data_IF_049904165101
#
_entry.id   IF_049904165101
#
_cell.length_a   1.000
_cell.length_b   1.000
_cell.length_c   1.000
_cell.angle_alpha   90.00
_cell.angle_beta   90.00
_cell.angle_gamma   90.00
#
_symmetry.space_group_name_H-M   'P 1'
#
loop_
_entity.id
_entity.type
_entity.pdbx_description
1 polymer ?
#
# COMPACT_ATOMS: atom_id res chain seq x y z
N UNK A 1 -20.82 -13.09 48.25
CA UNK A 1 -22.16 -11.70 48.03
C UNK A 1 -22.38 -11.79 47.01
N UNK A 2 -23.90 -11.65 46.88
CA UNK A 2 -24.65 -11.36 45.45
C UNK A 2 -25.35 -10.11 45.99
N UNK A 3 -25.15 -8.88 45.21
CA UNK A 3 -26.03 -7.80 44.79
C UNK A 3 -26.41 -7.50 43.46
N UNK A 4 -27.30 -8.37 42.42
CA UNK A 4 -28.70 -7.95 42.69
C UNK A 4 -28.94 -6.66 41.66
N UNK A 5 -29.39 -6.74 40.49
CA UNK A 5 -29.95 -5.86 39.49
C UNK A 5 -30.84 -5.29 39.78
N UNK A 6 -31.50 -4.04 39.71
CA UNK A 6 -32.75 -3.38 38.52
C UNK A 6 -32.71 -1.51 38.42
N UNK A 7 -33.16 -1.81 37.26
CA UNK A 7 -32.94 -0.22 36.60
C UNK A 7 -34.45 0.67 37.18
N UNK A 8 -34.64 2.33 36.97
CA UNK A 8 -36.01 2.37 36.82
C UNK A 8 -35.80 3.65 36.01
N UNK A 9 -36.84 3.77 35.26
CA UNK A 9 -36.96 4.98 33.88
C UNK A 9 -36.96 6.38 34.63
N UNK A 10 -36.64 6.98 33.27
CA UNK A 10 -37.66 8.29 32.73
C UNK A 10 -37.79 9.76 33.71
N UNK A 11 -36.88 11.00 32.84
CA UNK A 11 -37.98 11.94 32.48
C UNK A 11 -37.14 12.81 31.57
N UNK A 12 -37.88 13.38 30.69
CA UNK A 12 -37.46 14.25 29.32
C UNK A 12 -38.08 15.85 30.15
N UNK A 13 -36.79 16.24 29.46
CA UNK A 13 -37.64 18.08 29.17
C UNK A 13 -36.59 18.77 27.85
N UNK A 14 -37.61 18.71 27.32
CA UNK A 14 -37.33 18.88 26.06
C UNK A 14 -37.17 21.00 26.25
N UNK A 15 -36.43 22.02 26.14
CA UNK A 15 -36.66 23.14 26.10
C UNK A 15 -37.28 23.89 24.34
N UNK A 16 -38.35 23.64 24.12
CA UNK A 16 -38.82 24.52 23.03
C UNK A 16 -38.76 26.02 22.63
N UNK A 17 -38.36 26.78 21.45
CA UNK A 17 -38.26 28.05 21.68
C UNK A 17 -38.51 28.16 20.45
N UNK A 18 -40.13 28.69 20.00
CA UNK A 18 -40.62 28.86 18.42
C UNK A 18 -41.48 30.37 18.82
N UNK A 19 -40.87 31.29 18.40
CA UNK A 19 -41.84 32.67 17.79
C UNK A 19 -41.61 32.83 16.18
N UNK A 20 -43.06 33.09 16.05
CA UNK A 20 -43.53 33.48 14.55
C UNK A 20 -42.75 34.41 13.63
N UNK A 21 -43.31 34.58 12.24
CA UNK A 21 -42.95 35.09 11.15
C UNK A 21 -44.30 36.24 11.05
N UNK A 22 -43.72 37.65 10.72
CA UNK A 22 -45.10 38.89 9.97
C UNK A 22 -43.50 39.88 9.66
N UNK A 23 -43.81 40.48 8.48
CA UNK A 23 -44.98 40.45 7.44
C UNK A 23 -44.00 41.66 6.05
N UNK A 24 -44.70 41.70 4.98
CA UNK A 24 -44.37 42.47 4.03
C UNK A 24 -44.07 44.04 4.38
N UNK A 25 -43.68 44.68 4.26
CA UNK A 25 -43.73 45.89 3.54
C UNK A 25 -42.36 46.58 2.68
N UNK A 26 -43.26 47.17 1.76
CA UNK A 26 -42.35 47.38 0.07
C UNK A 26 -41.54 48.85 0.94
N UNK A 27 -40.60 49.62 0.66
CA UNK A 27 -40.63 50.37 -0.43
C UNK A 27 -38.97 50.71 -1.08
N UNK A 28 -39.51 50.81 -2.31
CA UNK A 28 -38.40 51.18 -3.41
C UNK A 28 -37.96 52.52 -3.00
N UNK A 29 -36.22 52.69 -3.26
CA UNK A 29 -35.32 53.15 -3.53
C UNK A 29 -33.98 53.05 -4.35
N UNK A 30 -33.32 53.20 -5.35
CA UNK A 30 -32.22 53.68 -5.92
C UNK A 30 -31.04 52.38 -5.73
N UNK A 31 -31.09 52.03 -7.19
CA UNK A 31 -29.72 50.91 -7.66
C UNK A 31 -28.78 51.71 -7.83
N UNK A 32 -27.69 51.06 -6.42
CA UNK A 32 -26.24 51.76 -7.21
C UNK A 32 -25.45 50.40 -7.56
N UNK A 33 -24.48 49.69 -8.37
CA UNK A 33 -24.40 48.66 -8.87
C UNK A 33 -22.72 48.34 -8.04
N UNK A 34 -22.54 47.68 -6.90
CA UNK A 34 -21.36 47.39 -6.37
C UNK A 34 -21.56 45.53 -6.89
N UNK A 35 -20.32 45.66 -7.81
CA UNK A 35 -20.24 43.82 -8.12
C UNK A 35 -19.69 43.27 -7.13
N UNK A 36 -20.41 42.23 -6.09
CA UNK A 36 -19.39 41.49 -5.53
C UNK A 36 -18.83 40.66 -6.59
N UNK A 37 -17.24 40.46 -5.91
CA UNK A 37 -16.69 38.98 -6.41
C UNK A 37 -17.12 37.68 -6.15
N UNK A 38 -18.08 36.93 -6.75
CA UNK A 38 -17.74 35.94 -7.24
C UNK A 38 -16.66 34.88 -5.89
N UNK A 39 -16.89 34.44 -4.67
CA UNK A 39 -15.70 33.45 -4.16
C UNK A 39 -15.21 32.47 -5.27
N UNK A 40 -14.47 32.53 -5.99
CA UNK A 40 -13.51 31.53 -6.76
C UNK A 40 -12.97 30.32 -6.19
N UNK A 41 -13.74 29.44 -5.67
CA UNK A 41 -12.98 28.00 -5.60
C UNK A 41 -12.33 27.44 -6.54
N UNK A 42 -11.04 27.91 -6.04
CA UNK A 42 -9.79 27.35 -7.29
C UNK A 42 -8.64 27.12 -6.23
N UNK A 43 -9.29 25.80 -5.64
CA UNK A 43 -8.17 24.61 -5.03
C UNK A 43 -6.68 24.62 -6.21
N UNK A 44 -5.90 25.50 -6.13
CA UNK A 44 -5.17 25.29 -7.32
C UNK A 44 -4.17 24.27 -7.20
N UNK A 45 -4.36 23.48 -7.93
CA UNK A 45 -3.51 21.96 -7.34
C UNK A 45 -1.98 22.87 -7.98
N UNK A 46 -1.23 23.61 -7.19
CA UNK A 46 0.37 23.56 -7.73
C UNK A 46 1.10 22.46 -8.54
N UNK A 47 1.16 22.23 -9.73
CA UNK A 47 2.19 21.19 -9.76
C UNK A 47 3.23 21.58 -10.32
N UNK A 48 4.36 20.90 -9.80
CA UNK A 48 5.56 21.77 -9.82
C UNK A 48 6.47 21.74 -11.58
N UNK A 49 6.82 22.77 -11.36
CA UNK A 49 7.54 23.24 -12.64
C UNK A 49 8.71 22.79 -13.11
N UNK A 50 9.10 22.82 -14.09
CA UNK A 50 10.17 21.66 -15.17
C UNK A 50 11.31 22.02 -13.96
N UNK A 51 11.33 23.57 -14.19
CA UNK A 51 12.77 24.08 -13.36
C UNK A 51 12.49 23.29 -11.90
N UNK A 52 11.79 22.98 -11.20
CA UNK A 52 11.53 22.69 -9.92
C UNK A 52 12.46 21.23 -9.42
N UNK A 53 11.38 20.80 -10.58
CA UNK A 53 11.32 18.96 -11.10
C UNK A 53 13.56 18.99 -11.17
N UNK A 54 13.98 19.46 -12.15
CA UNK A 54 15.22 19.26 -12.12
C UNK A 54 16.15 19.83 -10.66
N UNK A 55 15.57 20.89 -10.15
CA UNK A 55 16.25 20.98 -9.15
C UNK A 55 16.25 19.71 -8.04
N UNK A 56 15.11 19.73 -7.89
CA UNK A 56 14.83 18.57 -6.56
C UNK A 56 15.76 16.83 -7.16
N UNK A 57 16.17 16.63 -8.35
CA UNK A 57 16.68 15.46 -8.99
C UNK A 57 17.97 16.17 -8.97
N UNK A 58 18.52 16.91 -9.20
CA UNK A 58 19.96 17.13 -9.02
C UNK A 58 20.03 17.49 -7.43
N UNK A 59 19.06 17.91 -6.32
CA UNK A 59 19.67 18.03 -4.76
C UNK A 59 19.32 16.85 -4.02
N UNK A 60 18.18 15.71 -4.18
CA UNK A 60 17.97 14.81 -3.92
C UNK A 60 19.49 13.78 -3.80
N UNK A 61 19.71 13.37 -4.93
CA UNK A 61 21.19 12.62 -4.96
C UNK A 61 22.00 12.94 -3.83
N UNK A 62 22.54 14.27 -3.84
CA UNK A 62 23.47 15.12 -3.40
C UNK A 62 23.02 15.06 -1.60
N UNK A 63 21.98 15.46 -1.41
CA UNK A 63 21.88 15.02 -0.08
C UNK A 63 21.61 13.70 0.73
N UNK A 64 21.63 12.87 -0.27
CA UNK A 64 21.59 11.38 0.01
C UNK A 64 22.87 11.00 -0.08
N UNK A 65 23.69 11.85 -0.58
CA UNK A 65 25.32 11.10 -0.30
C UNK A 65 25.97 11.62 0.53
N UNK A 66 25.40 12.89 1.07
CA UNK A 66 26.05 13.59 2.05
C UNK A 66 25.59 12.81 3.83
N UNK A 67 24.68 12.03 3.46
CA UNK A 67 24.12 11.11 4.64
C UNK A 67 22.94 12.18 5.36
N UNK A 68 22.22 13.54 4.54
CA UNK A 68 21.20 14.57 4.83
C UNK A 68 19.61 13.63 4.92
N UNK A 69 19.66 12.90 5.33
CA UNK A 69 18.43 11.78 5.05
C UNK A 69 17.08 12.29 5.27
N UNK A 70 17.42 12.73 6.58
CA UNK A 70 15.71 13.50 6.83
C UNK A 70 15.40 14.71 6.30
N UNK A 71 16.60 15.40 5.50
CA UNK A 71 15.99 16.44 5.03
C UNK A 71 15.34 15.88 3.21
N UNK A 72 16.34 15.18 2.68
CA UNK A 72 16.03 13.98 1.53
C UNK A 72 14.69 13.83 1.92
N UNK A 73 14.21 12.75 2.86
CA UNK A 73 12.84 12.79 2.86
C UNK A 73 12.31 13.72 2.99
N UNK A 74 11.69 14.70 3.96
CA UNK A 74 10.97 15.98 3.76
C UNK A 74 10.93 16.16 1.74
N UNK A 75 12.24 16.62 1.29
CA UNK A 75 12.19 17.23 0.08
C UNK A 75 11.05 15.72 -0.80
N UNK A 76 11.83 14.48 -0.72
CA UNK A 76 10.82 13.04 -1.56
C UNK A 76 9.11 13.84 -1.16
N UNK A 77 9.25 13.60 0.16
CA UNK A 77 7.81 13.66 0.89
C UNK A 77 6.54 15.12 0.28
N UNK A 78 7.43 16.23 -0.04
CA UNK A 78 6.72 17.34 -0.18
C UNK A 78 7.05 17.47 -1.67
N UNK A 79 8.27 16.91 -2.83
CA UNK A 79 7.46 16.53 -3.77
C UNK A 79 6.37 15.92 -4.30
N UNK A 80 6.40 14.50 -3.43
CA UNK A 80 4.99 13.60 -4.30
C UNK A 80 3.74 14.37 -3.90
N UNK A 81 3.38 15.27 -2.80
CA UNK A 81 2.57 15.73 -2.52
C UNK A 81 2.04 16.85 -3.78
N UNK A 82 2.61 17.31 -4.48
CA UNK A 82 2.27 17.83 -5.89
C UNK A 82 2.08 16.78 -7.15
N UNK A 83 2.01 15.51 -6.47
CA UNK A 83 1.36 14.45 -7.61
C UNK A 83 2.23 14.27 -8.89
N UNK A 84 3.85 14.57 -8.57
CA UNK A 84 4.74 13.71 -10.02
C UNK A 84 4.63 12.81 -10.40
N UNK A 85 5.33 12.53 -11.64
CA UNK A 85 5.11 11.22 -12.09
C UNK A 85 6.18 10.67 -11.78
N UNK A 86 6.15 9.55 -10.80
CA UNK A 86 7.37 9.03 -9.66
C UNK A 86 8.52 8.07 -10.48
N UNK A 87 8.54 7.99 -11.74
CA UNK A 87 9.46 8.34 -12.57
C UNK A 87 10.01 9.51 -12.98
N UNK A 88 10.35 10.73 -12.66
CA UNK A 88 10.60 11.61 -12.47
C UNK A 88 11.10 12.28 -10.75
N UNK A 89 10.80 11.59 -10.10
CA UNK A 89 11.88 11.62 -8.99
C UNK A 89 13.06 10.40 -8.64
N UNK A 90 14.75 10.79 -8.68
CA UNK A 90 15.80 10.30 -8.08
C UNK A 90 15.59 9.40 -6.57
N UNK A 91 14.41 8.36 -6.80
CA UNK A 91 14.21 7.65 -5.23
C UNK A 91 14.83 6.47 -5.52
N UNK A 92 15.76 5.95 -6.72
CA UNK A 92 16.31 4.74 -6.10
C UNK A 92 17.58 5.00 -5.50
N UNK A 93 18.16 6.32 -5.61
CA UNK A 93 19.52 6.54 -4.73
C UNK A 93 18.84 7.50 -3.37
N UNK A 94 17.80 7.35 -3.13
CA UNK A 94 17.29 7.73 -1.35
C UNK A 94 16.83 5.97 -0.81
N UNK A 95 16.46 5.36 -1.84
CA UNK A 95 16.17 3.78 -1.76
C UNK A 95 17.68 3.23 -0.96
N UNK A 96 18.52 3.31 -1.60
CA UNK A 96 19.42 2.88 -1.96
C UNK A 96 20.73 2.94 -0.73
N UNK A 97 20.53 4.91 -0.26
CA UNK A 97 21.10 5.20 1.21
C UNK A 97 20.44 4.38 2.01
N UNK A 98 18.92 4.08 2.74
CA UNK A 98 18.01 3.87 3.33
C UNK A 98 18.32 2.16 3.64
N UNK A 99 18.50 1.81 2.53
CA UNK A 99 18.81 0.20 2.71
C UNK A 99 19.96 -0.47 2.86
N UNK A 100 21.19 0.52 2.56
CA UNK A 100 22.77 0.26 3.03
C UNK A 100 22.67 0.38 4.70
N UNK A 101 21.99 1.09 5.25
CA UNK A 101 21.86 1.06 6.96
C UNK A 101 21.46 -0.05 7.53
N UNK A 102 21.50 -0.19 8.98
CA UNK A 102 21.09 -1.39 9.58
C UNK A 102 19.76 -1.41 10.02
N UNK A 103 19.42 -0.50 10.29
CA UNK A 103 17.95 -0.18 11.08
C UNK A 103 16.83 0.15 10.07
N UNK A 104 15.68 -0.25 10.24
CA UNK A 104 14.73 0.26 9.09
C UNK A 104 13.25 1.93 9.55
N UNK A 105 14.00 2.22 10.44
CA UNK A 105 13.47 3.09 11.30
C UNK A 105 13.24 4.76 10.33
N UNK A 106 14.11 4.87 9.21
CA UNK A 106 14.27 5.76 8.31
C UNK A 106 13.04 5.20 7.24
N UNK A 107 13.42 4.17 6.78
CA UNK A 107 12.24 3.40 5.30
C UNK A 107 10.47 3.38 6.55
N UNK A 108 10.57 3.10 7.23
CA UNK A 108 9.37 2.92 7.87
C UNK A 108 8.42 4.49 8.44
N UNK A 109 9.87 5.18 8.71
CA UNK A 109 9.06 6.80 8.92
C UNK A 109 8.31 7.28 7.56
N UNK A 110 9.15 7.01 6.35
CA UNK A 110 8.94 7.72 5.22
C UNK A 110 7.71 6.95 4.68
N UNK A 111 7.42 5.72 5.19
CA UNK A 111 6.31 5.05 4.50
C UNK A 111 5.16 5.66 5.51
N UNK A 112 5.27 5.43 6.53
CA UNK A 112 3.65 6.31 7.69
C UNK A 112 3.71 7.45 7.45
N UNK A 113 4.60 8.69 7.04
CA UNK A 113 4.32 9.85 6.60
C UNK A 113 3.68 9.87 5.43
N UNK A 114 3.94 9.72 3.89
CA UNK A 114 3.18 9.01 3.41
C UNK A 114 2.03 8.40 3.60
N UNK A 115 1.71 7.46 4.31
CA UNK A 115 0.03 6.53 4.30
C UNK A 115 -0.51 7.87 4.83
N UNK A 116 -0.07 8.70 6.05
CA UNK A 116 -1.39 9.75 6.29
C UNK A 116 -1.28 10.93 5.94
N UNK A 117 -1.05 10.44 4.33
CA UNK A 117 -1.26 12.02 3.51
C UNK A 117 -2.10 11.04 2.09
N UNK A 118 -3.19 11.14 2.05
CA UNK A 118 -4.06 10.94 1.10
C UNK A 118 -3.69 10.66 -0.56
N UNK A 119 -3.28 11.88 -0.36
CA UNK A 119 -2.92 12.49 -2.15
C UNK A 119 -1.53 11.13 -2.38
N UNK A 120 -0.88 10.95 -1.43
CA UNK A 120 0.68 10.07 -1.60
C UNK A 120 0.58 8.87 -1.97
N UNK A 121 -0.66 8.20 -1.39
CA UNK A 121 -1.11 6.79 -1.60
C UNK A 121 -0.90 6.22 -2.64
N UNK A 122 -1.16 6.49 -4.02
CA UNK A 122 -0.94 6.24 -5.14
C UNK A 122 0.81 5.41 -5.10
N UNK A 123 1.65 6.22 -4.52
CA UNK A 123 2.95 5.81 -4.49
C UNK A 123 3.40 5.10 -3.50
N UNK A 124 2.97 4.78 -2.42
CA UNK A 124 3.32 3.42 -1.65
C UNK A 124 3.72 2.55 -1.66
N UNK A 125 2.53 1.98 -2.71
CA UNK A 125 3.10 0.19 -3.49
C UNK A 125 4.07 0.27 -4.46
N UNK A 126 4.01 1.69 -5.53
CA UNK A 126 6.15 1.85 -5.94
C UNK A 126 6.95 1.62 -4.90
N UNK A 127 7.18 2.94 -4.00
CA UNK A 127 7.73 3.01 -3.28
C UNK A 127 8.32 1.77 -2.06
N UNK A 128 7.39 1.11 -2.10
CA UNK A 128 7.50 -0.12 -1.17
C UNK A 128 8.19 -1.47 -1.85
N UNK A 129 7.60 -1.58 -3.21
CA UNK A 129 8.62 -2.50 -3.78
C UNK A 129 9.53 -2.38 -4.35
N UNK A 130 10.15 -0.87 -4.26
CA UNK A 130 11.38 -0.93 -4.59
C UNK A 130 12.32 -0.78 -3.28
N UNK A 131 11.38 -0.49 -2.43
CA UNK A 131 12.50 -1.09 -1.04
C UNK A 131 12.64 -2.60 -0.79
N UNK A 132 11.99 -3.21 -1.41
CA UNK A 132 11.36 -4.73 -1.15
C UNK A 132 12.57 -5.46 -2.15
N UNK A 133 12.57 -5.00 -3.29
CA UNK A 133 14.20 -5.40 -4.13
C UNK A 133 14.95 -4.76 -3.54
N UNK A 134 15.12 -3.71 -3.30
CA UNK A 134 16.40 -3.14 -2.64
C UNK A 134 17.30 -4.31 -1.55
N UNK A 135 16.12 -4.35 -0.69
CA UNK A 135 16.44 -5.45 0.64
C UNK A 135 16.83 -6.46 -0.09
N UNK A 136 16.20 -7.41 -1.03
CA UNK A 136 16.84 -8.39 -1.52
C UNK A 136 18.18 -8.28 -2.14
N UNK A 137 18.59 -7.39 -3.11
CA UNK A 137 19.76 -7.31 -3.42
C UNK A 137 20.85 -7.30 -2.79
N UNK A 138 20.56 -6.55 -1.39
CA UNK A 138 21.39 -6.23 0.02
C UNK A 138 21.82 -7.92 0.82
N UNK A 139 20.56 -9.04 0.15
CA UNK A 139 21.12 -10.12 0.99
C UNK A 139 19.86 -10.15 2.25
N UNK A 140 19.20 -9.14 2.47
CA UNK A 140 18.34 -8.53 3.94
C UNK A 140 17.07 -9.10 3.17
N UNK A 141 16.64 -10.55 3.16
CA UNK A 141 15.60 -11.01 2.79
C UNK A 141 14.55 -10.70 4.69
N UNK A 142 14.83 -9.90 5.72
CA UNK A 142 14.15 -10.28 6.73
C UNK A 142 13.25 -8.97 7.24
N UNK A 143 14.16 -7.78 6.36
CA UNK A 143 13.72 -6.58 6.37
C UNK A 143 12.44 -6.53 5.17
N UNK A 144 13.14 -7.13 4.29
CA UNK A 144 12.13 -7.70 2.76
C UNK A 144 10.53 -8.20 3.55
N UNK A 145 10.44 -9.41 4.67
CA UNK A 145 9.41 -9.70 5.28
C UNK A 145 8.33 -8.23 5.90
N UNK A 146 9.67 -7.73 7.03
CA UNK A 146 9.01 -6.56 7.43
C UNK A 146 8.10 -5.72 6.52
N UNK A 147 8.68 -5.47 5.14
CA UNK A 147 8.04 -4.44 4.32
C UNK A 147 6.84 -4.95 3.52
N UNK A 148 6.71 -6.48 3.15
CA UNK A 148 5.60 -7.12 3.34
C UNK A 148 4.49 -7.60 4.12
N UNK A 149 4.68 -7.59 5.31
CA UNK A 149 3.59 -7.61 6.50
C UNK A 149 3.27 -6.19 6.49
N UNK A 150 4.13 -4.70 6.25
CA UNK A 150 3.45 -3.55 6.47
C UNK A 150 2.65 -3.01 5.50
N UNK A 151 2.73 -3.86 3.88
CA UNK A 151 2.03 -3.95 3.00
C UNK A 151 0.53 -4.84 3.22
N UNK A 152 0.42 -5.49 3.73
CA UNK A 152 -0.65 -6.31 3.43
C UNK A 152 -1.20 -6.71 4.76
N UNK A 153 -0.64 -5.52 5.84
CA UNK A 153 -1.64 -5.33 7.09
C UNK A 153 -2.64 -4.57 6.70
N UNK A 154 -4.08 -5.07 7.61
CA UNK A 154 -5.60 -4.38 7.44
C UNK A 154 -5.22 -2.70 7.71
N UNK A 155 -6.25 -2.27 6.98
CA UNK A 155 -6.14 -0.87 6.85
C UNK A 155 -5.19 -0.41 6.21
N UNK A 156 -4.29 -0.87 5.39
CA UNK A 156 -3.45 -0.30 4.28
C UNK A 156 -3.96 0.31 3.45
N UNK A 157 -3.69 0.96 2.95
CA UNK A 157 -4.35 1.86 1.12
C UNK A 157 -3.29 1.11 0.40
N UNK A 158 -2.23 0.28 0.01
CA UNK A 158 -1.78 -0.39 -0.66
C UNK A 158 -2.73 -1.20 -1.82
N UNK A 159 -2.50 -1.27 -2.63
CA UNK A 159 -2.83 -2.40 -3.65
C UNK A 159 -1.78 -3.17 -3.91
N UNK A 160 -1.81 -4.96 -3.76
CA UNK A 160 -0.77 -5.50 -4.18
C UNK A 160 -1.31 -5.66 -6.01
N UNK A 161 -0.09 -5.61 -6.70
CA UNK A 161 -0.15 -6.09 -8.11
C UNK A 161 0.67 -7.48 -8.52
N UNK A 162 0.10 -7.79 -8.90
CA UNK A 162 1.11 -8.77 -10.04
C UNK A 162 3.10 -8.84 -10.24
N UNK A 163 3.22 -7.29 -10.41
CA UNK A 163 4.61 -7.06 -10.06
C UNK A 163 5.45 -7.40 -8.82
N UNK A 164 4.34 -6.50 -7.86
CA UNK A 164 5.17 -6.65 -6.59
C UNK A 164 4.89 -8.29 -6.17
N UNK A 165 3.34 -9.18 -6.30
CA UNK A 165 4.34 -10.41 -5.97
C UNK A 165 5.15 -11.12 -6.74
N UNK A 166 5.58 -10.96 -7.74
CA UNK A 166 6.26 -11.48 -8.44
C UNK A 166 7.94 -10.98 -7.79
N UNK A 167 8.12 -10.02 -7.21
CA UNK A 167 9.51 -9.41 -6.69
C UNK A 167 9.49 -10.14 -5.46
N UNK A 168 8.69 -10.30 -4.57
CA UNK A 168 8.26 -10.94 -3.25
C UNK A 168 8.85 -12.72 -3.19
N UNK A 169 8.02 -12.82 -4.22
CA UNK A 169 7.95 -14.39 -4.00
C UNK A 169 9.40 -14.56 -5.10
N UNK A 170 10.01 -14.06 -5.97
CA UNK A 170 11.25 -14.57 -6.56
C UNK A 170 12.40 -14.41 -5.42
N UNK A 171 12.70 -13.04 -4.79
CA UNK A 171 12.94 -12.93 -4.06
C UNK A 171 12.96 -13.79 -2.34
N UNK A 172 12.48 -14.07 -1.87
CA UNK A 172 12.26 -14.67 -0.99
C UNK A 172 12.34 -16.54 -1.28
N UNK A 173 12.31 -17.39 -2.35
CA UNK A 173 12.53 -17.92 -2.60
C UNK A 173 13.91 -18.02 -3.38
N UNK A 174 14.36 -16.88 -3.68
CA UNK A 174 16.02 -17.15 -3.96
C UNK A 174 17.19 -16.90 -2.16
N UNK A 175 16.22 -16.81 -1.35
CA UNK A 175 17.16 -16.64 -0.16
C UNK A 175 16.37 -17.84 1.04
N UNK A 176 15.90 -18.82 0.21
CA UNK A 176 15.29 -20.37 1.36
C UNK A 176 14.21 -19.94 1.84
N UNK A 177 13.64 -18.72 1.70
CA UNK A 177 12.24 -18.00 3.15
C UNK A 177 11.21 -18.89 2.34
N UNK A 178 11.10 -20.04 1.81
CA UNK A 178 9.88 -20.80 1.14
C UNK A 178 8.68 -20.48 1.31
N UNK A 179 8.35 -20.64 3.07
CA UNK A 179 7.36 -20.53 3.67
C UNK A 179 6.66 -19.26 3.13
N UNK A 180 7.85 -18.26 3.53
CA UNK A 180 6.86 -16.63 3.32
C UNK A 180 7.09 -16.70 1.32
N UNK A 181 7.55 -17.24 0.86
CA UNK A 181 6.95 -17.14 -0.54
C UNK A 181 5.98 -17.80 -1.31
N UNK A 182 5.65 -18.70 -0.02
CA UNK A 182 3.85 -19.26 0.21
C UNK A 182 2.66 -18.13 0.48
N UNK A 183 3.32 -18.10 1.53
CA UNK A 183 2.16 -16.79 2.35
C UNK A 183 2.14 -16.12 1.24
N UNK A 184 2.86 -15.24 0.35
CA UNK A 184 3.18 -14.19 -0.40
C UNK A 184 2.05 -14.83 -1.79
N UNK A 185 2.08 -15.94 -1.90
CA UNK A 185 1.03 -16.46 -3.13
C UNK A 185 0.28 -16.53 -3.00
N UNK A 186 -0.21 -17.18 -1.69
CA UNK A 186 -1.39 -17.17 -1.11
C UNK A 186 -2.29 -15.52 -0.62
N UNK A 187 -1.43 -14.73 -0.62
CA UNK A 187 -2.17 -13.41 -0.55
C UNK A 187 -1.96 -12.86 -2.31
N UNK A 188 -1.80 -12.92 -2.92
CA UNK A 188 -1.90 -13.12 -4.31
C UNK A 188 -3.51 -13.07 -5.03
N UNK A 189 -3.42 -14.75 -4.53
CA UNK A 189 -5.04 -15.66 -4.87
C UNK A 189 -5.96 -14.50 -4.02
N UNK A 190 -5.72 -14.80 -3.01
CA UNK A 190 -6.90 -13.78 -1.94
C UNK A 190 -7.05 -12.25 -2.77
N UNK A 191 -6.19 -11.56 -2.98
CA UNK A 191 -6.33 -10.88 -3.98
C UNK A 191 -7.22 -10.99 -5.55
N UNK A 192 -7.23 -12.06 -5.60
CA UNK A 192 -7.92 -12.64 -7.54
C UNK A 192 -6.69 -12.35 -8.21
N UNK A 193 -5.52 -12.27 -7.50
CA UNK A 193 -4.70 -11.83 -8.84
C UNK A 193 -4.02 -13.31 -9.21
N UNK A 194 -3.62 -13.43 -10.74
CA UNK A 194 -2.91 -14.70 -11.27
C UNK A 194 -1.76 -14.95 -10.95
N UNK A 195 -1.05 -16.24 -10.70
CA UNK A 195 0.04 -16.00 -10.79
C UNK A 195 0.69 -16.30 -12.37
N UNK A 196 1.37 -15.43 -12.80
CA UNK A 196 2.08 -15.43 -14.18
C UNK A 196 2.70 -17.32 -14.56
N UNK A 197 3.36 -17.43 -15.75
CA UNK A 197 4.05 -18.84 -15.68
C UNK A 197 4.91 -18.63 -15.11
N UNK A 198 5.64 -17.41 -14.84
CA UNK A 198 7.52 -18.05 -14.62
C UNK A 198 7.42 -18.05 -13.50
N UNK A 199 6.25 -17.47 -12.14
CA UNK A 199 5.98 -17.44 -11.00
C UNK A 199 5.92 -18.65 -10.65
N UNK A 200 5.04 -19.46 -11.57
CA UNK A 200 4.25 -20.71 -11.20
C UNK A 200 5.77 -21.74 -11.25
N UNK A 201 6.12 -21.85 -12.31
CA UNK A 201 7.60 -22.23 -12.53
C UNK A 201 8.81 -22.06 -11.51
N UNK A 202 8.49 -20.91 -10.95
CA UNK A 202 10.06 -20.83 -10.17
C UNK A 202 9.42 -21.49 -8.42
N UNK A 203 8.43 -21.64 -8.28
CA UNK A 203 7.75 -22.02 -6.66
C UNK A 203 7.95 -23.73 -7.38
N UNK A 204 7.32 -24.41 -8.10
CA UNK A 204 7.77 -25.67 -8.23
C UNK A 204 8.82 -25.86 -7.98
N UNK A 205 9.88 -25.05 -8.87
CA UNK A 205 11.77 -25.59 -8.68
C UNK A 205 12.30 -25.86 -7.36
N UNK A 206 11.75 -24.62 -6.35
CA UNK A 206 11.75 -24.11 -5.00
C UNK A 206 11.59 -25.09 -4.28
N UNK A 207 10.33 -25.55 -4.60
CA UNK A 207 9.55 -26.68 -3.52
C UNK A 207 10.44 -28.12 -3.78
N UNK A 208 10.65 -28.66 -4.76
CA UNK A 208 11.56 -29.65 -5.50
C UNK A 208 13.22 -29.75 -4.70
N UNK A 209 13.09 -28.16 -4.59
CA UNK A 209 14.88 -28.37 -3.75
C UNK A 209 14.93 -28.40 -2.58
N UNK A 210 13.52 -28.06 -2.09
CA UNK A 210 12.98 -28.31 -0.07
C UNK A 210 12.77 -30.19 0.20
N UNK A 211 13.13 -30.73 -1.58
CA UNK A 211 12.60 -31.75 -1.25
C UNK A 211 10.87 -32.12 -1.25
N UNK A 212 10.28 -31.22 -1.12
CA UNK A 212 9.14 -31.58 -0.61
C UNK A 212 7.83 -31.49 -2.21
N UNK A 213 8.47 -33.01 -2.60
CA UNK A 213 8.13 -33.39 -4.06
C UNK A 213 6.63 -33.43 -4.26
N UNK A 214 5.27 -33.94 -3.82
CA UNK A 214 4.05 -34.21 -3.60
C UNK A 214 3.90 -32.86 -3.63
N UNK A 215 4.03 -31.71 -2.33
CA UNK A 215 3.48 -30.51 -2.83
C UNK A 215 3.81 -29.78 -3.92
N UNK A 216 4.85 -29.49 -4.50
CA UNK A 216 5.50 -29.06 -5.95
C UNK A 216 4.29 -29.41 -7.25
N UNK A 217 4.19 -30.62 -7.16
CA UNK A 217 3.19 -31.45 -8.13
C UNK A 217 2.04 -31.31 -7.81
N UNK A 218 1.41 -31.54 -6.66
CA UNK A 218 0.17 -31.23 -6.30
C UNK A 218 -0.17 -29.77 -6.70
N UNK A 219 0.15 -28.19 -5.99
CA UNK A 219 0.36 -27.00 -6.19
C UNK A 219 0.51 -26.67 -7.95
N UNK A 220 1.35 -27.31 -8.68
CA UNK A 220 1.60 -26.97 -10.11
C UNK A 220 0.46 -27.50 -10.74
N UNK A 221 -0.17 -28.74 -10.15
CA UNK A 221 -1.58 -28.93 -11.05
C UNK A 221 -2.51 -28.34 -10.92
N UNK A 222 -2.40 -27.72 -9.41
CA UNK A 222 -3.62 -26.91 -9.08
C UNK A 222 -3.53 -25.75 -9.71
N UNK A 223 -2.44 -24.96 -9.45
CA UNK A 223 -2.12 -23.65 -10.50
C UNK A 223 -2.17 -23.96 -11.73
N UNK A 224 -2.25 -24.97 -12.70
CA UNK A 224 -2.50 -25.11 -13.77
C UNK A 224 -3.97 -24.92 -14.38
N UNK A 225 -4.93 -25.09 -13.38
CA UNK A 225 -6.07 -24.94 -13.77
C UNK A 225 -7.04 -23.68 -13.52
N UNK A 226 -6.01 -22.68 -13.14
CA UNK A 226 -6.36 -21.18 -13.03
C UNK A 226 -6.18 -20.27 -14.37
N UNK A 227 -5.27 -20.63 -15.37
CA UNK A 227 -4.99 -19.61 -16.14
C UNK A 227 -6.30 -20.29 -17.71
N UNK A 228 -6.82 -21.35 -17.53
CA UNK A 228 -7.82 -22.25 -18.83
C UNK A 228 -9.47 -21.97 -18.74
N UNK A 229 -9.22 -21.37 -18.35
CA UNK A 229 -11.25 -21.87 -17.81
C UNK A 229 -12.21 -20.38 -17.47
N UNK A 230 -12.94 -20.42 -17.87
CA UNK A 230 -14.29 -19.25 -18.10
C UNK A 230 -14.53 -19.07 -17.12
N UNK A 231 -14.90 -17.41 -16.27
CA UNK A 231 -14.93 -17.16 -15.35
C UNK A 231 -15.90 -17.40 -14.33
N UNK A 232 -16.69 -18.54 -14.09
CA UNK A 232 -17.74 -19.35 -13.50
C UNK A 232 -16.52 -20.13 -12.63
N UNK A 233 -15.62 -20.90 -13.62
CA UNK A 233 -14.67 -21.93 -12.88
C UNK A 233 -13.49 -21.72 -12.08
N UNK A 234 -12.89 -20.55 -12.48
CA UNK A 234 -11.78 -19.61 -12.12
C UNK A 234 -11.81 -19.37 -10.18
N UNK A 235 -13.80 -19.23 -10.05
CA UNK A 235 -13.27 -18.84 -8.28
C UNK A 235 -13.51 -20.31 -7.46
N UNK A 236 -13.93 -21.58 -7.83
CA UNK A 236 -13.51 -22.19 -7.59
C UNK A 236 -12.37 -23.37 -7.32
N UNK A 237 -11.70 -22.76 -8.45
CA UNK A 237 -10.14 -23.18 -8.66
C UNK A 237 -9.66 -22.88 -7.54
N UNK A 238 -9.67 -21.20 -7.62
CA UNK A 238 -8.47 -20.23 -6.75
C UNK A 238 -8.95 -20.96 -5.43
N UNK A 239 -10.16 -21.08 -4.93
CA UNK A 239 -10.42 -21.80 -3.49
C UNK A 239 -10.00 -22.94 -3.31
N UNK A 240 -9.78 -23.97 -3.97
CA UNK A 240 -8.88 -25.04 -3.88
C UNK A 240 -7.37 -25.16 -4.16
N UNK A 241 -7.04 -23.64 -4.39
CA UNK A 241 -5.35 -23.64 -4.68
C UNK A 241 -5.43 -22.80 -3.45
N UNK A 242 -5.88 -21.96 -2.65
CA UNK A 242 -6.17 -21.63 -0.96
C UNK A 242 -6.08 -22.52 0.15
N UNK A 243 -6.82 -23.24 -0.13
CA UNK A 243 -6.97 -24.78 0.72
C UNK A 243 -5.59 -25.59 0.66
N UNK A 244 -4.83 -25.79 -0.47
CA UNK A 244 -3.56 -26.39 -1.00
C UNK A 244 -2.73 -25.60 -0.09
N UNK A 245 -2.72 -24.62 -0.36
CA UNK A 245 -2.04 -23.72 0.12
C UNK A 245 -1.73 -23.28 1.96
N UNK A 246 -2.84 -23.19 2.43
CA UNK A 246 -3.18 -23.24 3.62
C UNK A 246 -2.99 -24.42 4.56
N UNK A 247 -3.12 -25.70 3.82
CA UNK A 247 -2.51 -26.61 4.53
C UNK A 247 -0.78 -26.50 4.41
N UNK A 248 -0.46 -26.46 2.82
CA UNK A 248 1.22 -26.42 3.38
C UNK A 248 1.96 -25.45 3.86
N UNK A 249 0.99 -24.36 4.48
CA UNK A 249 1.48 -23.50 5.11
C UNK A 249 1.49 -23.92 6.55
N UNK A 250 0.65 -24.48 7.11
CA UNK A 250 -0.03 -24.92 8.27
C UNK A 250 1.00 -26.17 8.41
N UNK A 251 0.98 -26.84 7.63
CA UNK A 251 1.95 -28.08 7.79
C UNK A 251 3.55 -27.87 7.80
N UNK A 252 4.47 -26.81 7.71
CA UNK A 252 5.63 -25.87 7.41
C UNK A 252 6.09 -26.67 8.79
N UNK A 253 7.32 -27.35 8.48
CA UNK A 253 8.58 -27.93 9.57
C UNK A 253 9.31 -27.17 9.04
N UNK A 254 10.44 -26.51 9.61
CA UNK A 254 11.51 -25.84 9.57
C UNK A 254 13.00 -26.97 9.58
#
# INVERSE_FOLDING_TARGET
MKSVQKPLHILSLASKSSITPRSFSTSTSAIDSITAPKPTNQTQTQSLTQEEHTKINLLLPRLCLLNHLDTATHLTITALLTNPPLKSLSLSILIHSFTSQSDMARPMSLLTRLRHNPPSHPYLTPISTMFIASYFKKNKPKEALKMFNWLVRPGSPCVLDERVCEVLVNGFCKNGMVLEALKVLRAMLSTNIVPGCGLKKWVYKVLLREARIKEAVELNEALGCVGDREKGDESECVKKVLALLDHMIGNWAE
#
